data_IF_358093354494
#
_entry.id   IF_358093354494
#
_cell.length_a   1.000
_cell.length_b   1.000
_cell.length_c   1.000
_cell.angle_alpha   90.00
_cell.angle_beta   90.00
_cell.angle_gamma   90.00
#
_symmetry.space_group_name_H-M   'P 1'
#
loop_
_entity.id
_entity.type
_entity.pdbx_description
1 polymer ?
#
# COMPACT_ATOMS: atom_id res chain seq x y z
N UNK A 1 -8.77 -26.69 -11.85
CA UNK A 1 -8.24 -25.06 -12.61
C UNK A 1 -6.88 -25.12 -12.74
N UNK A 2 -6.42 -24.82 -13.72
CA UNK A 2 -4.86 -24.69 -13.73
C UNK A 2 -4.83 -23.43 -12.94
N UNK A 3 -3.46 -23.62 -12.54
CA UNK A 3 -2.75 -22.21 -11.61
C UNK A 3 -2.58 -20.74 -12.85
N UNK A 4 -2.55 -19.81 -11.89
CA UNK A 4 -2.62 -18.29 -12.86
C UNK A 4 -1.30 -18.46 -12.99
N UNK A 5 -0.66 -17.85 -14.20
CA UNK A 5 0.33 -17.56 -14.30
C UNK A 5 0.94 -16.02 -14.13
N UNK A 6 1.42 -15.61 -13.40
CA UNK A 6 1.97 -14.50 -13.02
C UNK A 6 3.50 -13.82 -13.29
N UNK A 7 3.68 -13.00 -14.07
CA UNK A 7 4.76 -12.44 -13.98
C UNK A 7 5.13 -11.49 -12.70
N UNK A 8 6.41 -11.16 -12.56
CA UNK A 8 6.70 -9.74 -11.61
C UNK A 8 8.27 -9.22 -11.78
N UNK A 9 6.84 -7.73 -12.19
CA UNK A 9 7.71 -6.55 -12.78
C UNK A 9 8.34 -5.82 -11.44
N UNK A 10 9.62 -5.86 -11.21
CA UNK A 10 10.13 -5.03 -10.36
C UNK A 10 11.24 -5.84 -9.60
N UNK A 11 11.79 -6.33 -9.31
CA UNK A 11 12.99 -6.96 -8.49
C UNK A 11 13.82 -6.67 -7.28
N UNK A 12 13.06 -4.79 -6.08
CA UNK A 12 13.87 -4.21 -5.47
C UNK A 12 13.66 -5.46 -4.10
N UNK A 13 13.78 -4.51 -3.07
CA UNK A 13 14.00 -5.57 -1.72
C UNK A 13 12.54 -6.14 -1.42
N UNK A 14 10.93 -5.53 -1.97
CA UNK A 14 10.16 -6.40 -1.89
C UNK A 14 10.14 -7.62 -2.63
N UNK A 15 10.77 -7.83 -3.60
CA UNK A 15 10.30 -8.75 -4.52
C UNK A 15 10.92 -10.35 -3.80
N UNK A 16 11.62 -10.30 -2.62
CA UNK A 16 11.94 -11.73 -2.07
C UNK A 16 10.89 -12.21 -1.28
N UNK A 17 9.67 -11.19 -0.68
CA UNK A 17 8.42 -11.59 -0.60
C UNK A 17 7.93 -12.03 -1.37
N UNK A 18 7.75 -11.50 -1.90
CA UNK A 18 6.39 -12.58 -3.16
C UNK A 18 7.40 -13.83 -3.97
N UNK A 19 8.58 -13.49 -4.17
CA UNK A 19 9.18 -14.52 -4.63
C UNK A 19 9.01 -16.04 -3.57
N UNK A 20 9.24 -15.84 -2.19
CA UNK A 20 9.13 -16.58 -1.18
C UNK A 20 7.19 -16.87 -1.38
N UNK A 21 6.04 -16.15 -1.30
CA UNK A 21 5.17 -16.15 -1.30
C UNK A 21 4.83 -17.32 -2.46
N UNK A 22 5.51 -16.75 -3.75
CA UNK A 22 5.10 -18.36 -5.20
C UNK A 22 5.74 -19.74 -4.38
N UNK A 23 6.49 -19.34 -4.04
CA UNK A 23 7.04 -20.98 -3.66
C UNK A 23 6.09 -21.50 -2.33
N UNK A 24 5.91 -20.49 -1.57
CA UNK A 24 4.76 -21.06 -0.33
C UNK A 24 3.73 -21.54 -0.15
N UNK A 25 2.96 -20.09 -1.51
CA UNK A 25 1.11 -20.50 -1.11
C UNK A 25 0.75 -22.00 -2.22
N UNK A 26 1.49 -21.68 -3.32
CA UNK A 26 1.01 -22.91 -4.47
C UNK A 26 -0.21 -22.54 -5.50
N UNK A 27 -0.67 -21.30 -5.21
CA UNK A 27 -1.77 -20.59 -5.48
C UNK A 27 -1.47 -19.87 -6.92
N UNK A 28 -0.46 -19.98 -7.34
CA UNK A 28 0.11 -19.05 -8.97
C UNK A 28 1.39 -19.85 -9.20
N UNK A 29 1.79 -19.85 -10.29
CA UNK A 29 3.40 -19.96 -11.34
C UNK A 29 3.42 -18.54 -11.51
N UNK A 30 4.85 -18.40 -11.02
CA UNK A 30 5.74 -17.76 -11.43
C UNK A 30 5.89 -17.88 -12.81
N UNK A 31 5.77 -17.19 -14.19
CA UNK A 31 6.31 -17.39 -15.26
C UNK A 31 7.24 -16.20 -15.85
N UNK A 32 7.30 -15.49 -15.29
CA UNK A 32 8.75 -14.22 -16.01
C UNK A 32 8.74 -13.71 -14.38
N UNK A 33 9.87 -13.06 -15.09
CA UNK A 33 10.48 -11.71 -14.40
C UNK A 33 10.63 -10.15 -14.90
N UNK A 34 10.71 -9.52 -14.60
CA UNK A 34 11.38 -8.28 -15.19
C UNK A 34 11.72 -7.27 -14.13
N UNK A 35 13.34 -6.43 -14.37
CA UNK A 35 13.65 -5.61 -13.64
C UNK A 35 14.97 -5.00 -15.04
N UNK A 36 15.08 -3.64 -14.81
CA UNK A 36 15.61 -2.80 -15.79
C UNK A 36 17.39 -3.07 -15.59
N UNK A 37 17.40 -3.63 -14.19
CA UNK A 37 19.22 -4.17 -13.46
C UNK A 37 19.12 -6.00 -13.80
N UNK A 38 19.92 -5.78 -14.62
CA UNK A 38 20.43 -7.45 -15.06
C UNK A 38 20.81 -7.86 -13.56
N UNK A 39 21.76 -6.98 -12.75
CA UNK A 39 21.98 -7.74 -11.58
C UNK A 39 20.62 -8.45 -10.73
N UNK A 40 19.81 -7.91 -10.49
CA UNK A 40 18.64 -7.73 -9.76
C UNK A 40 17.78 -9.23 -10.41
N UNK A 41 17.73 -9.30 -11.85
CA UNK A 41 17.37 -10.60 -12.40
C UNK A 41 18.05 -11.97 -12.18
N UNK A 42 19.25 -12.10 -11.01
CA UNK A 42 19.80 -12.78 -10.45
C UNK A 42 18.72 -13.25 -9.68
N UNK A 43 18.22 -13.01 -8.62
CA UNK A 43 17.30 -13.50 -7.45
C UNK A 43 16.20 -14.16 -7.78
N UNK A 44 16.00 -13.84 -9.39
CA UNK A 44 14.45 -15.10 -9.65
C UNK A 44 15.20 -16.51 -9.81
N UNK A 45 14.54 -17.66 -9.47
CA UNK A 45 14.96 -18.93 -10.11
C UNK A 45 15.34 -19.16 -11.26
N UNK A 46 16.04 -20.03 -11.26
CA UNK A 46 16.92 -20.06 -12.81
C UNK A 46 15.99 -20.76 -13.84
N UNK A 47 15.03 -21.18 -13.71
CA UNK A 47 14.15 -21.48 -14.90
C UNK A 47 13.51 -20.53 -15.13
N UNK A 48 13.19 -19.39 -14.50
CA UNK A 48 11.75 -18.38 -15.32
C UNK A 48 12.27 -17.41 -16.40
N UNK A 49 11.93 -16.90 -16.90
CA UNK A 49 12.44 -16.50 -17.88
C UNK A 49 12.80 -14.86 -17.36
N UNK A 50 13.75 -13.95 -17.91
CA UNK A 50 13.70 -12.85 -17.53
C UNK A 50 13.73 -12.51 -18.74
N UNK A 51 13.34 -10.75 -18.32
CA UNK A 51 12.66 -9.55 -19.34
C UNK A 51 13.18 -8.44 -18.41
N UNK A 52 13.87 -7.36 -19.06
CA UNK A 52 14.67 -6.29 -19.21
C UNK A 52 13.43 -4.93 -19.68
N UNK A 53 12.11 -5.05 -20.30
CA UNK A 53 11.36 -4.16 -20.75
C UNK A 53 10.18 -4.94 -20.47
N UNK A 54 9.53 -4.65 -19.47
CA UNK A 54 8.36 -4.99 -18.98
C UNK A 54 7.20 -5.12 -20.56
N UNK A 55 7.27 -4.23 -21.58
CA UNK A 55 6.66 -4.36 -22.56
C UNK A 55 7.41 -5.85 -22.99
N UNK A 56 7.95 -5.84 -23.08
CA UNK A 56 8.90 -7.11 -23.78
C UNK A 56 8.39 -8.43 -23.29
N UNK A 57 7.95 -8.59 -21.84
CA UNK A 57 7.86 -9.60 -20.94
C UNK A 57 6.08 -9.84 -20.85
N UNK A 58 5.18 -8.44 -21.46
CA UNK A 58 3.70 -8.45 -21.37
C UNK A 58 3.30 -8.80 -23.21
N UNK A 59 4.08 -9.09 -23.73
CA UNK A 59 4.13 -9.07 -25.35
C UNK A 59 4.69 -10.72 -25.93
N UNK A 60 5.47 -11.33 -25.07
CA UNK A 60 6.25 -12.42 -25.26
C UNK A 60 5.73 -13.37 -24.20
N UNK A 61 5.73 -13.53 -22.71
CA UNK A 61 5.58 -14.20 -22.17
C UNK A 61 3.90 -14.59 -21.93
N UNK A 62 4.00 -15.53 -22.09
CA UNK A 62 2.73 -16.41 -21.53
C UNK A 62 1.79 -16.55 -20.60
N UNK A 63 1.34 -15.33 -19.63
CA UNK A 63 1.07 -15.01 -18.38
C UNK A 63 -0.71 -14.63 -18.63
N UNK A 64 -1.44 -14.85 -17.24
CA UNK A 64 -2.48 -14.07 -17.53
C UNK A 64 -2.52 -12.90 -16.23
N UNK A 65 -2.01 -12.74 -15.70
CA UNK A 65 -1.54 -11.82 -14.45
C UNK A 65 -0.43 -10.64 -14.64
N UNK A 66 0.24 -9.63 -13.88
CA UNK A 66 1.44 -9.28 -13.47
C UNK A 66 0.88 -8.76 -12.00
N UNK A 67 2.03 -9.09 -11.40
CA UNK A 67 2.55 -8.50 -9.57
C UNK A 67 3.74 -7.06 -10.25
N UNK A 68 3.19 -6.20 -9.80
CA UNK A 68 4.32 -4.92 -10.53
C UNK A 68 4.40 -4.23 -8.82
N UNK A 69 5.64 -4.39 -8.45
CA UNK A 69 6.38 -3.75 -7.60
C UNK A 69 7.72 -2.94 -8.06
N UNK A 70 7.66 -1.48 -8.89
CA UNK A 70 8.28 -0.82 -9.46
C UNK A 70 8.73 0.11 -8.72
N UNK A 71 9.18 1.37 -8.40
CA UNK A 71 9.26 2.51 -7.65
C UNK A 71 7.76 2.96 -8.10
N UNK A 72 7.22 3.76 -6.74
CA UNK A 72 5.70 4.78 -6.93
C UNK A 72 5.79 5.36 -8.04
N UNK A 73 6.34 6.37 -8.65
CA UNK A 73 6.35 7.21 -10.21
C UNK A 73 6.08 5.92 -11.27
N UNK A 74 6.41 4.98 -11.31
CA UNK A 74 6.67 4.03 -12.64
C UNK A 74 5.42 3.01 -12.22
N UNK A 75 4.49 2.90 -10.94
CA UNK A 75 2.95 2.37 -11.45
C UNK A 75 1.91 2.42 -12.33
N UNK A 76 1.71 3.77 -12.18
CA UNK A 76 0.78 4.56 -13.23
C UNK A 76 1.49 4.23 -14.79
N UNK A 77 2.36 3.92 -15.35
CA UNK A 77 2.96 4.02 -16.59
C UNK A 77 2.84 2.35 -16.71
N UNK A 78 3.51 1.26 -15.38
CA UNK A 78 3.37 -0.16 -16.08
C UNK A 78 2.19 -0.73 -15.66
N UNK A 79 1.32 -0.40 -14.97
CA UNK A 79 0.00 -0.93 -14.65
C UNK A 79 -0.91 -0.52 -15.78
N UNK A 80 -0.48 0.77 -16.66
CA UNK A 80 -1.21 1.22 -17.95
C UNK A 80 -1.04 0.23 -18.82
N UNK A 81 -0.05 -0.02 -19.49
CA UNK A 81 0.52 -0.53 -20.13
C UNK A 81 0.29 -2.21 -20.17
N UNK A 82 -0.18 -2.99 -19.15
CA UNK A 82 -0.64 -4.15 -18.66
C UNK A 82 -1.54 -4.21 -18.77
N UNK A 83 -2.72 -3.41 -18.11
CA UNK A 83 -4.24 -3.52 -18.26
C UNK A 83 -4.62 -3.47 -19.56
N UNK A 84 -3.99 -2.11 -20.59
CA UNK A 84 -3.99 -2.19 -22.02
C UNK A 84 -3.73 -3.61 -22.67
N UNK A 85 -2.64 -4.61 -22.30
CA UNK A 85 -2.81 -5.81 -23.18
C UNK A 85 -3.31 -7.42 -22.13
N UNK A 86 -4.73 -6.45 -21.47
CA UNK A 86 -5.23 -7.33 -21.09
C UNK A 86 -4.78 -8.23 -20.08
N UNK A 87 -4.28 -7.88 -19.21
CA UNK A 87 -3.49 -8.67 -18.07
C UNK A 87 -4.06 -8.22 -16.64
N UNK A 88 -4.40 -8.77 -16.15
CA UNK A 88 -4.92 -8.72 -14.96
C UNK A 88 -3.70 -7.65 -13.98
N UNK A 89 -3.89 -7.08 -12.81
CA UNK A 89 -2.60 -6.56 -12.19
C UNK A 89 -2.75 -6.69 -10.54
N UNK A 90 -1.52 -6.95 -10.27
CA UNK A 90 -1.46 -6.61 -8.74
C UNK A 90 -0.43 -5.74 -8.40
N UNK A 91 -0.67 -4.54 -7.61
CA UNK A 91 0.48 -3.57 -7.89
C UNK A 91 0.29 -2.80 -6.26
N UNK A 92 2.08 -3.00 -5.86
CA UNK A 92 2.42 -2.92 -4.71
C UNK A 92 1.53 -1.20 -4.40
N UNK A 93 1.87 -1.25 -2.80
CA UNK A 93 0.99 0.26 -2.46
C UNK A 93 1.84 1.38 -2.47
N UNK A 94 1.36 2.65 -3.22
CA UNK A 94 0.14 2.93 -3.21
C UNK A 94 -0.30 2.49 -4.71
N UNK A 95 -1.46 2.72 -5.45
CA UNK A 95 -1.79 2.29 -6.32
C UNK A 95 -1.24 3.59 -7.49
N UNK A 96 -0.97 4.65 -7.53
CA UNK A 96 -0.11 5.59 -8.55
C UNK A 96 -0.15 6.31 -6.81
N UNK A 97 1.18 7.51 -7.08
CA UNK A 97 1.38 9.10 -6.57
C UNK A 97 0.49 9.75 -6.97
N UNK A 98 -0.89 9.60 -7.57
CA UNK A 98 -1.69 10.93 -7.75
C UNK A 98 -2.91 10.51 -7.93
N UNK A 99 -4.47 11.17 -7.31
CA UNK A 99 -5.71 10.33 -7.52
C UNK A 99 -6.18 10.22 -8.86
N UNK A 100 -5.55 11.08 -10.20
CA UNK A 100 -6.51 11.41 -10.91
C UNK A 100 -5.82 9.72 -12.34
N UNK A 101 -4.36 9.16 -12.00
CA UNK A 101 -4.07 8.50 -12.83
C UNK A 101 -4.43 7.01 -11.84
N UNK A 102 -5.28 6.89 -10.62
CA UNK A 102 -5.48 5.95 -9.59
C UNK A 102 -6.87 5.53 -10.88
N UNK A 103 -7.72 6.83 -10.65
CA UNK A 103 -8.90 7.03 -11.37
C UNK A 103 -8.98 6.15 -12.57
N UNK A 104 -7.70 6.62 -13.51
CA UNK A 104 -7.61 5.90 -14.80
C UNK A 104 -7.63 4.63 -15.03
N UNK A 105 -6.55 4.38 -14.24
CA UNK A 105 -6.17 2.87 -14.19
C UNK A 105 -7.48 1.89 -13.67
N UNK A 106 -8.53 2.40 -12.14
CA UNK A 106 -9.35 1.97 -12.29
C UNK A 106 -10.78 1.89 -13.30
N UNK A 107 -10.39 2.86 -14.34
CA UNK A 107 -11.79 2.67 -15.52
C UNK A 107 -11.17 2.05 -16.48
N UNK A 108 -9.47 1.93 -16.57
CA UNK A 108 -8.95 1.29 -17.64
C UNK A 108 -9.65 -0.37 -17.37
N UNK A 109 -9.00 -0.33 -15.91
CA UNK A 109 -9.66 -2.37 -15.50
C UNK A 109 -11.22 -2.14 -16.15
N UNK A 110 -12.09 -1.84 -15.58
CA UNK A 110 -13.29 -2.02 -15.95
C UNK A 110 -13.56 -2.08 -17.69
N UNK A 111 -12.86 -1.27 -18.65
CA UNK A 111 -12.80 -1.27 -19.63
C UNK A 111 -12.58 -2.62 -20.08
N UNK A 112 -11.22 -2.81 -19.87
CA UNK A 112 -10.47 -4.26 -20.43
C UNK A 112 -11.10 -5.74 -19.25
N UNK A 113 -12.23 -5.41 -18.93
CA UNK A 113 -12.57 -6.65 -17.74
C UNK A 113 -11.31 -7.36 -17.20
N UNK A 114 -10.31 -6.36 -16.33
CA UNK A 114 -9.26 -7.06 -15.68
C UNK A 114 -9.37 -7.06 -14.18
N UNK A 115 -8.74 -7.24 -13.49
CA UNK A 115 -8.43 -7.27 -12.32
C UNK A 115 -7.67 -6.08 -12.36
N UNK A 116 -7.53 -5.53 -10.87
CA UNK A 116 -6.93 -4.35 -10.82
C UNK A 116 -6.79 -3.96 -8.96
N UNK A 117 -6.00 -4.94 -8.07
CA UNK A 117 -5.56 -5.06 -7.01
C UNK A 117 -4.24 -4.25 -6.88
N UNK A 118 -4.47 -3.90 -5.18
CA UNK A 118 -3.14 -3.00 -4.71
C UNK A 118 -2.72 -4.38 -3.48
N UNK A 119 -1.72 -4.23 -3.53
CA UNK A 119 -1.50 -5.01 -2.61
C UNK A 119 -0.98 -4.23 -0.84
N UNK A 120 -2.21 -4.13 -0.05
CA UNK A 120 -2.27 -4.04 1.03
C UNK A 120 -1.71 -5.17 2.06
N UNK A 121 -0.87 -5.44 2.13
CA UNK A 121 0.04 -6.47 2.53
C UNK A 121 -0.53 -7.12 4.34
N UNK A 122 -0.69 -5.15 5.16
CA UNK A 122 -1.70 -5.25 6.12
C UNK A 122 -2.52 -6.13 6.69
N UNK A 123 -3.74 -5.77 5.66
CA UNK A 123 -4.77 -7.13 5.97
C UNK A 123 -4.71 -8.56 6.31
N UNK A 124 -2.87 -8.78 5.78
CA UNK A 124 -3.41 -10.13 6.06
C UNK A 124 -1.84 -10.54 7.41
N UNK A 125 -1.77 -9.19 7.98
CA UNK A 125 -1.06 -9.82 9.09
C UNK A 125 -1.91 -10.26 10.51
N UNK A 126 -0.88 -11.83 10.82
CA UNK A 126 -1.61 -12.24 11.89
C UNK A 126 -2.12 -11.52 13.20
N UNK A 127 -2.17 -10.47 13.50
CA UNK A 127 -2.36 -9.99 14.81
C UNK A 127 -3.43 -8.93 14.30
N UNK A 128 -3.66 -8.39 13.10
CA UNK A 128 -4.58 -7.98 13.01
C UNK A 128 -5.92 -8.17 12.54
N UNK A 129 -5.57 -9.51 12.10
CA UNK A 129 -6.91 -10.52 11.64
C UNK A 129 -7.16 -11.00 13.41
N UNK A 130 -6.22 -11.34 14.20
CA UNK A 130 -6.63 -12.33 15.57
C UNK A 130 -7.40 -10.52 16.61
N UNK A 131 -7.46 -9.56 16.55
CA UNK A 131 -7.66 -8.25 16.58
C UNK A 131 -9.02 -8.14 16.31
N UNK A 132 -9.33 -8.43 14.64
CA UNK A 132 -10.74 -8.44 13.72
C UNK A 132 -11.39 -9.53 14.18
N UNK A 133 -11.00 -10.98 14.94
CA UNK A 133 -11.55 -11.92 15.20
C UNK A 133 -12.05 -11.81 16.62
N UNK A 134 -11.46 -10.75 17.46
CA UNK A 134 -11.85 -11.25 19.11
C UNK A 134 -12.76 -9.86 19.10
N UNK A 135 -12.50 -9.09 18.39
CA UNK A 135 -13.80 -7.84 17.91
C UNK A 135 -14.85 -8.09 17.37
N UNK A 136 -15.10 -9.42 16.60
CA UNK A 136 -16.24 -9.13 15.29
C UNK A 136 -17.49 -10.13 16.45
N UNK A 137 -17.73 -9.67 17.40
CA UNK A 137 -19.16 -10.46 18.31
C UNK A 137 -19.02 -8.93 19.33
N UNK A 138 -18.42 -8.31 19.64
CA UNK A 138 -18.50 -7.09 20.22
C UNK A 138 -19.04 -5.92 20.33
N UNK A 139 -19.35 -4.88 20.69
CA UNK A 139 -20.11 -3.42 20.69
C UNK A 139 -19.15 -3.20 19.41
N UNK A 140 -20.09 -2.08 19.33
CA UNK A 140 -19.19 -1.52 18.01
C UNK A 140 -18.24 -0.10 17.91
N UNK A 141 -16.99 -0.16 17.01
CA UNK A 141 -16.34 0.04 16.93
C UNK A 141 -16.58 1.89 17.64
N UNK A 142 -16.03 2.58 18.50
CA UNK A 142 -16.55 4.30 18.84
C UNK A 142 -15.04 4.83 18.37
N UNK A 143 -14.31 4.22 18.54
CA UNK A 143 -12.88 4.66 18.13
C UNK A 143 -11.80 4.00 17.34
N UNK A 144 -10.49 4.33 16.56
CA UNK A 144 -9.63 3.73 15.96
C UNK A 144 -8.21 4.55 15.70
N UNK A 145 -7.13 3.75 16.34
CA UNK A 145 -5.92 4.86 16.26
C UNK A 145 -4.87 3.87 15.48
N UNK A 146 -4.13 4.19 14.31
CA UNK A 146 -3.39 3.22 13.37
C UNK A 146 -1.93 3.87 13.77
N UNK A 147 -1.21 3.71 14.16
CA UNK A 147 0.38 3.87 14.39
C UNK A 147 1.74 3.41 13.50
N UNK A 148 1.82 4.24 12.88
CA UNK A 148 3.24 3.91 12.05
C UNK A 148 3.96 4.95 11.66
N UNK A 149 5.56 4.07 12.92
CA UNK A 149 6.29 4.89 13.27
C UNK A 149 7.50 4.38 13.34
N UNK A 150 8.41 4.85 12.28
CA UNK A 150 9.82 4.41 12.13
C UNK A 150 10.90 5.03 11.77
N UNK A 151 12.02 5.10 11.88
CA UNK A 151 13.20 5.84 11.14
C UNK A 151 13.39 5.69 9.81
N UNK A 152 12.67 6.01 8.83
CA UNK A 152 12.48 5.86 7.52
C UNK A 152 14.16 5.22 7.10
N UNK A 153 15.26 6.45 7.15
CA UNK A 153 16.45 5.89 6.47
C UNK A 153 17.23 4.10 7.30
N UNK A 154 16.53 4.08 7.73
CA UNK A 154 16.74 2.25 8.19
C UNK A 154 16.18 1.42 7.01
N UNK A 155 14.93 1.87 6.26
CA UNK A 155 14.21 1.18 4.98
C UNK A 155 14.73 1.54 3.80
N UNK A 156 15.36 2.65 3.47
CA UNK A 156 16.26 2.76 2.18
C UNK A 156 17.01 1.97 1.39
N UNK A 157 17.79 1.28 2.53
CA UNK A 157 18.78 0.57 2.02
C UNK A 157 19.83 1.19 0.68
N UNK A 158 20.10 0.77 -0.48
CA UNK A 158 20.32 0.98 -1.63
C UNK A 158 19.80 1.83 -2.21
N UNK A 159 17.90 2.27 -2.11
CA UNK A 159 17.20 2.94 -3.25
C UNK A 159 17.02 3.91 -2.74
N UNK A 160 17.59 5.17 -3.13
CA UNK A 160 17.50 6.45 -2.71
C UNK A 160 16.13 6.88 -3.69
N UNK A 161 15.03 6.44 -4.07
CA UNK A 161 13.83 6.97 -4.41
C UNK A 161 12.65 7.07 -3.33
N UNK A 162 13.22 6.23 -2.52
CA UNK A 162 11.84 6.69 -1.25
C UNK A 162 11.71 8.09 -0.42
N UNK A 163 13.27 8.62 -0.49
CA UNK A 163 13.59 9.89 -0.14
C UNK A 163 13.36 11.13 -1.05
N UNK A 164 12.52 10.69 -2.42
CA UNK A 164 12.29 11.85 -3.68
C UNK A 164 10.89 11.96 -3.62
N UNK A 165 10.62 13.07 -3.07
CA UNK A 165 8.92 13.26 -3.02
C UNK A 165 8.40 13.16 -4.50
N UNK A 166 9.21 13.59 -5.11
CA UNK A 166 8.85 13.78 -6.48
C UNK A 166 8.69 12.07 -7.16
N UNK A 167 9.21 11.23 -6.67
CA UNK A 167 9.24 9.61 -6.79
C UNK A 167 8.07 9.21 -6.39
N UNK A 168 8.24 9.62 -4.67
CA UNK A 168 7.56 8.29 -3.70
C UNK A 168 5.58 9.60 -3.92
N UNK A 169 5.60 10.58 -4.59
CA UNK A 169 4.29 10.98 -3.96
C UNK A 169 4.08 12.11 -2.93
N UNK A 170 5.03 11.82 -2.09
CA UNK A 170 5.10 12.71 -1.12
C UNK A 170 6.34 11.84 0.29
N UNK A 171 6.07 11.90 1.37
CA UNK A 171 6.86 11.51 2.50
C UNK A 171 6.18 10.61 3.19
N UNK A 172 5.79 10.58 4.74
CA UNK A 172 5.28 9.52 5.15
C UNK A 172 3.51 9.50 5.50
N UNK A 173 2.82 10.50 4.65
CA UNK A 173 1.81 10.29 4.57
C UNK A 173 1.42 9.73 3.17
N UNK A 174 2.21 10.03 1.47
CA UNK A 174 2.42 8.86 0.54
C UNK A 174 2.68 7.95 1.09
N UNK A 175 3.86 7.41 1.74
CA UNK A 175 4.29 6.16 1.96
C UNK A 175 3.84 5.24 2.75
N UNK A 176 3.85 5.75 4.53
CA UNK A 176 2.97 4.61 4.79
C UNK A 176 1.49 5.22 5.31
N UNK A 177 0.83 5.88 4.69
CA UNK A 177 -0.44 6.49 4.77
C UNK A 177 -1.65 5.51 4.54
N UNK A 178 -0.78 4.95 2.81
CA UNK A 178 -1.84 4.51 2.36
C UNK A 178 -1.87 2.71 2.72
N UNK A 179 -1.49 2.16 3.68
CA UNK A 179 -1.31 0.90 4.80
C UNK A 179 -1.78 1.70 5.79
N UNK A 180 -1.68 2.64 6.37
CA UNK A 180 -2.50 2.58 7.90
C UNK A 180 -4.19 2.97 7.49
N UNK A 181 -4.43 4.02 6.11
CA UNK A 181 -5.68 4.26 5.86
C UNK A 181 -6.06 3.35 5.36
N UNK A 182 -5.89 1.80 4.83
CA UNK A 182 -6.62 0.58 4.22
C UNK A 182 -6.88 0.16 5.78
N UNK A 183 -6.02 -0.01 6.56
CA UNK A 183 -6.40 -0.60 8.20
C UNK A 183 -7.24 0.07 8.44
N UNK A 184 -7.62 1.31 7.98
CA UNK A 184 -8.91 2.16 9.51
C UNK A 184 -10.07 2.01 8.53
N UNK A 185 -10.42 1.54 6.94
CA UNK A 185 -11.28 1.30 6.05
C UNK A 185 -11.60 -0.54 6.45
N UNK A 186 -10.16 -1.15 6.49
CA UNK A 186 -10.48 -2.67 6.99
C UNK A 186 -11.57 -2.97 8.12
N UNK A 187 -11.27 -1.88 9.22
CA UNK A 187 -12.03 -2.02 10.30
C UNK A 187 -13.14 -0.91 10.30
N UNK A 188 -13.38 -0.03 9.55
CA UNK A 188 -14.49 1.20 9.71
C UNK A 188 -15.35 1.14 8.49
N UNK A 189 -15.15 0.72 7.53
CA UNK A 189 -15.12 0.57 6.41
C UNK A 189 -15.32 2.02 5.47
N UNK A 190 -15.94 2.63 4.56
CA UNK A 190 -15.79 3.79 4.11
C UNK A 190 -15.16 4.83 4.97
N UNK A 191 -14.60 6.10 4.65
CA UNK A 191 -14.30 7.13 6.00
C UNK A 191 -13.45 8.24 5.19
N UNK A 192 -13.86 9.50 5.81
CA UNK A 192 -13.38 11.04 5.34
C UNK A 192 -12.58 11.39 6.39
N UNK A 193 -11.31 11.94 5.53
CA UNK A 193 -10.54 13.16 6.10
C UNK A 193 -11.32 14.09 7.06
N UNK A 194 -11.20 14.63 8.41
CA UNK A 194 -11.90 16.00 9.39
C UNK A 194 -10.58 16.82 9.67
N UNK A 195 -9.28 16.08 9.53
CA UNK A 195 -8.34 17.44 10.19
C UNK A 195 -7.25 16.20 9.80
N UNK A 196 -6.19 17.47 9.74
CA UNK A 196 -4.59 16.93 9.36
C UNK A 196 -3.91 17.94 9.75
N UNK A 197 -3.00 17.77 10.42
CA UNK A 197 -1.37 18.59 11.07
C UNK A 197 -0.16 16.91 10.04
N UNK A 198 0.41 17.95 9.51
CA UNK A 198 1.12 17.53 8.65
C UNK A 198 2.96 18.40 8.75
N UNK A 199 4.45 17.81 9.38
CA UNK A 199 5.40 18.39 9.87
C UNK A 199 6.47 17.77 8.77
N UNK A 200 6.75 18.96 8.14
CA UNK A 200 8.01 18.89 7.11
C UNK A 200 9.22 19.02 7.28
N UNK A 201 10.19 18.47 7.30
CA UNK A 201 11.64 19.16 7.19
C UNK A 201 12.18 19.65 6.36
N UNK A 202 13.36 20.53 6.43
CA UNK A 202 13.93 21.68 5.65
C UNK A 202 14.27 21.46 4.15
N UNK A 203 13.73 20.44 3.20
CA UNK A 203 13.80 19.86 2.03
C UNK A 203 12.05 20.08 1.99
N UNK A 204 10.70 19.96 2.07
CA UNK A 204 10.02 19.88 2.23
C UNK A 204 9.14 18.52 2.33
N UNK A 205 9.71 17.46 2.97
CA UNK A 205 9.52 15.91 3.17
C UNK A 205 8.45 16.27 4.36
N UNK A 206 7.48 15.38 4.25
CA UNK A 206 6.46 15.26 5.49
C UNK A 206 7.13 13.76 6.26
N UNK A 207 8.07 14.57 7.28
CA UNK A 207 8.42 13.32 7.85
C UNK A 207 7.08 12.59 9.05
N UNK A 208 6.14 13.63 9.44
CA UNK A 208 5.43 13.47 10.73
C UNK A 208 4.12 14.19 10.02
N UNK A 209 2.60 13.29 10.08
CA UNK A 209 1.34 13.54 10.41
C UNK A 209 0.77 12.74 11.41
N UNK A 210 -0.36 13.52 12.03
CA UNK A 210 -1.35 13.33 12.09
C UNK A 210 -2.90 13.38 11.08
N UNK A 211 -3.59 12.43 11.56
CA UNK A 211 -4.79 12.47 10.34
C UNK A 211 -6.25 11.96 11.57
N UNK A 212 -6.54 13.12 11.28
CA UNK A 212 -7.99 12.46 11.75
C UNK A 212 -9.07 12.19 10.77
N UNK A 213 -9.98 11.02 10.97
CA UNK A 213 -11.16 10.69 9.78
C UNK A 213 -12.18 10.23 10.79
N UNK A 214 -13.45 10.06 9.90
CA UNK A 214 -14.83 9.99 10.87
C UNK A 214 -15.54 8.68 9.55
N UNK A 215 -16.05 7.83 9.99
CA UNK A 215 -16.81 6.84 9.31
C UNK A 215 -18.17 7.34 9.39
N UNK A 216 -19.15 6.91 8.39
CA UNK A 216 -20.63 7.37 8.46
C UNK A 216 -21.29 6.59 9.78
N UNK A 217 -20.23 5.56 10.22
CA UNK A 217 -21.08 5.12 11.85
C UNK A 217 -20.96 6.12 12.79
N UNK A 218 -20.07 7.15 12.41
CA UNK A 218 -19.91 8.34 13.49
C UNK A 218 -18.71 7.69 14.08
N UNK A 219 -18.31 6.50 13.67
CA UNK A 219 -16.87 6.41 14.85
C UNK A 219 -15.87 7.15 14.44
N UNK A 220 -15.07 7.56 14.90
CA UNK A 220 -13.31 8.63 14.81
C UNK A 220 -12.07 7.70 14.76
N UNK A 221 -11.50 7.72 13.91
CA UNK A 221 -10.39 6.78 13.29
C UNK A 221 -8.74 8.36 13.63
N UNK A 222 -7.44 7.90 14.33
CA UNK A 222 -6.42 8.76 14.33
C UNK A 222 -5.42 8.02 13.28
N UNK A 223 -4.88 8.61 12.63
CA UNK A 223 -3.70 7.78 11.98
C UNK A 223 -2.67 8.55 12.22
N UNK A 224 -1.17 8.20 12.99
CA UNK A 224 0.28 8.77 13.27
C UNK A 224 1.15 8.26 12.47
N UNK A 225 1.64 8.90 11.84
CA UNK A 225 2.73 8.76 10.96
C UNK A 225 4.23 9.80 11.40
N UNK A 226 5.10 8.67 11.54
CA UNK A 226 6.34 9.22 11.70
C UNK A 226 7.90 8.64 11.46
N UNK A 227 8.55 9.34 10.47
CA UNK A 227 9.77 9.01 10.20
C UNK A 227 10.92 9.54 10.45
N UNK A 228 10.87 10.15 11.85
CA UNK A 228 11.71 10.17 12.34
C UNK A 228 11.62 9.65 13.58
N UNK A 229 10.78 8.65 14.69
CA UNK A 229 11.00 7.93 15.60
C UNK A 229 12.00 6.58 15.42
N UNK A 230 12.38 6.42 16.60
CA UNK A 230 13.64 5.81 17.25
C UNK A 230 13.10 4.51 17.16
N UNK A 231 13.53 3.35 17.05
CA UNK A 231 12.63 2.42 16.70
C UNK A 231 11.69 1.53 15.58
N UNK A 232 10.69 0.40 15.98
CA UNK A 232 9.83 0.61 14.94
C UNK A 232 8.42 0.50 15.84
N UNK A 233 7.38 1.14 15.40
CA UNK A 233 5.85 1.18 16.06
C UNK A 233 4.63 0.63 15.24
N UNK A 234 4.25 0.02 14.95
CA UNK A 234 3.10 -0.69 13.89
C UNK A 234 2.45 -0.97 15.02
N UNK A 235 1.00 -0.32 14.77
CA UNK A 235 0.18 -0.68 15.86
C UNK A 235 -1.14 -0.25 15.68
N UNK A 236 -2.24 -1.25 15.93
CA UNK A 236 -3.84 -1.06 15.34
C UNK A 236 -4.54 -0.66 16.91
N UNK A 237 -5.14 0.39 17.68
CA UNK A 237 -5.53 0.16 18.29
C UNK A 237 -7.20 0.48 18.41
N UNK A 238 -8.31 -0.12 19.05
CA UNK A 238 -9.61 -0.55 19.03
C UNK A 238 -9.69 -0.31 19.88
N UNK A 239 -10.82 1.12 20.68
CA UNK A 239 -12.12 1.06 21.25
C UNK A 239 -13.46 0.97 20.92
N UNK A 240 -14.27 0.05 21.27
CA UNK A 240 -15.51 -0.49 21.28
C UNK A 240 -16.73 0.50 22.31
N UNK A 241 -17.55 0.89 22.14
CA UNK A 241 -18.86 1.76 22.20
C UNK A 241 -18.77 1.52 23.97
N UNK A 242 -19.00 0.14 24.36
CA UNK A 242 -19.11 -0.50 25.88
C UNK A 242 -17.55 -0.15 26.79
N UNK A 243 -16.30 0.34 25.96
CA UNK A 243 -15.65 0.83 26.53
C UNK A 243 -14.40 -0.02 26.70
N UNK A 244 -14.17 -1.49 26.05
CA UNK A 244 -13.50 -2.26 25.84
C UNK A 244 -12.45 -1.53 25.09
N UNK A 245 -11.05 -2.02 25.34
CA UNK A 245 -9.81 -1.49 24.12
C UNK A 245 -8.82 -2.75 24.47
N UNK A 246 -8.77 -2.95 23.03
CA UNK A 246 -8.09 -3.67 22.04
C UNK A 246 -6.79 -3.35 21.06
N UNK A 247 -5.92 -3.94 21.09
CA UNK A 247 -4.80 -3.45 20.00
C UNK A 247 -4.31 -4.69 19.20
N UNK A 248 -3.35 -4.82 18.27
CA UNK A 248 -2.67 -5.41 17.57
C UNK A 248 -1.48 -4.80 17.15
N UNK A 249 -0.32 -5.86 17.67
CA UNK A 249 0.82 -4.99 17.60
C UNK A 249 1.48 -5.93 15.99
N UNK A 250 1.54 -5.05 15.00
CA UNK A 250 1.75 -5.83 13.97
C UNK A 250 3.68 -6.22 13.42
N UNK A 251 4.14 -5.65 15.04
CA UNK A 251 5.37 -6.58 14.91
C UNK A 251 5.77 -7.52 15.66
N UNK A 252 4.70 -8.05 16.41
CA UNK A 252 4.39 -8.94 17.48
C UNK A 252 5.28 -10.45 16.87
N UNK A 253 6.13 -10.65 17.74
CA UNK A 253 6.67 -12.21 17.40
C UNK A 253 7.74 -12.16 16.33
N UNK A 254 7.85 -10.62 15.51
CA UNK A 254 9.27 -10.54 14.19
C UNK A 254 9.76 -9.21 14.85
N UNK A 255 11.06 -10.01 15.23
CA UNK A 255 12.36 -9.21 15.50
C UNK A 255 13.37 -8.56 14.82
N UNK A 256 13.07 -9.20 13.49
CA UNK A 256 13.89 -9.07 12.47
C UNK A 256 13.14 -7.69 11.80
N UNK A 257 13.95 -7.02 10.89
CA UNK A 257 13.25 -5.45 10.22
C UNK A 257 12.61 -6.62 9.23
N UNK A 258 11.42 -5.77 8.65
CA UNK A 258 10.42 -6.27 7.49
C UNK A 258 10.25 -7.96 7.78
N UNK A 259 10.19 -8.41 9.14
CA UNK A 259 9.94 -10.20 9.41
C UNK A 259 8.64 -10.90 9.39
N UNK A 260 7.81 -9.33 9.88
CA UNK A 260 6.21 -9.56 9.78
C UNK A 260 6.04 -9.92 8.15
N UNK A 261 6.77 -9.54 7.30
CA UNK A 261 5.82 -9.47 5.97
C UNK A 261 5.59 -10.65 5.40
N UNK A 262 6.60 -11.63 5.18
CA UNK A 262 6.62 -13.57 5.01
C UNK A 262 5.53 -13.54 4.76
N UNK A 263 4.72 -13.67 6.05
CA UNK A 263 3.16 -14.51 5.99
C UNK A 263 1.89 -13.38 5.02
N UNK A 264 2.41 -12.04 5.37
CA UNK A 264 1.65 -10.87 4.77
C UNK A 264 1.44 -11.15 3.15
N UNK A 265 3.00 -11.48 2.29
CA UNK A 265 2.64 -11.52 1.08
C UNK A 265 2.29 -13.00 0.42
N UNK A 266 1.94 -14.06 1.31
CA UNK A 266 1.65 -15.18 1.10
C UNK A 266 -0.11 -15.17 0.77
N UNK A 267 -0.67 -13.96 2.12
CA UNK A 267 -1.85 -13.38 1.87
C UNK A 267 -2.26 -12.62 0.65
N UNK A 268 -1.52 -11.63 0.61
CA UNK A 268 -1.00 -11.36 -0.44
C UNK A 268 -2.14 -11.75 -1.98
N UNK A 269 -0.97 -13.02 -2.36
CA UNK A 269 -0.52 -13.62 -3.46
C UNK A 269 -2.22 -14.31 -3.58
N UNK A 270 -2.44 -15.16 -2.35
CA UNK A 270 -3.74 -15.82 -2.47
C UNK A 270 -5.16 -14.87 -2.67
N UNK A 271 -5.36 -13.80 -1.95
CA UNK A 271 -6.24 -12.79 -2.14
C UNK A 271 -6.51 -12.17 -3.87
N UNK A 272 -5.07 -12.25 -4.30
CA UNK A 272 -4.97 -11.92 -5.65
C UNK A 272 -5.95 -13.12 -6.72
N UNK A 273 -4.78 -14.36 -6.37
CA UNK A 273 -5.76 -15.65 -6.93
C UNK A 273 -6.99 -15.66 -6.75
N UNK A 274 -7.66 -15.59 -5.86
CA UNK A 274 -9.03 -15.76 -5.45
C UNK A 274 -10.31 -14.59 -6.08
N UNK A 275 -9.58 -13.65 -6.50
CA UNK A 275 -10.05 -12.38 -7.08
C UNK A 275 -9.71 -12.64 -8.73
N UNK A 276 -8.82 -12.87 -9.19
CA UNK A 276 -8.61 -13.31 -10.15
C UNK A 276 -9.39 -15.00 -10.78
N UNK A 277 -10.05 -16.12 -9.46
CA UNK A 277 -10.87 -17.03 -10.28
C UNK A 277 -12.25 -16.48 -10.14
N UNK A 278 -12.78 -15.06 -9.34
CA UNK A 278 -13.84 -15.04 -9.00
C UNK A 278 -14.70 -15.09 -7.68
N UNK A 279 -13.70 -16.17 -6.84
CA UNK A 279 -14.08 -16.63 -5.44
C UNK A 279 -14.43 -15.21 -4.73
N UNK A 280 -13.61 -14.14 -4.93
CA UNK A 280 -13.60 -12.67 -4.57
C UNK A 280 -13.96 -11.92 -5.18
N UNK A 281 -14.54 -10.41 -5.22
CA UNK A 281 -14.70 -9.51 -6.03
C UNK A 281 -13.74 -8.40 -6.09
N UNK A 282 -13.49 -7.98 -7.50
CA UNK A 282 -12.48 -7.18 -7.77
C UNK A 282 -12.87 -5.93 -7.13
N UNK A 283 -11.92 -5.35 -5.77
CA UNK A 283 -12.30 -4.20 -5.30
C UNK A 283 -11.08 -2.99 -5.97
N UNK A 284 -11.30 -1.69 -6.48
CA UNK A 284 -9.75 -1.49 -6.76
C UNK A 284 -9.86 -0.11 -5.57
N UNK A 285 -9.70 -1.27 -4.26
CA UNK A 285 -9.29 0.00 -2.93
C UNK A 285 -7.95 0.24 -2.64
N UNK A 286 -6.94 0.31 -3.54
CA UNK A 286 -6.11 1.42 -3.49
C UNK A 286 -6.54 2.70 -4.45
N UNK A 287 -7.68 2.84 -4.72
CA UNK A 287 -8.40 4.09 -4.91
C UNK A 287 -8.53 5.15 -3.70
N UNK A 288 -9.26 4.47 -3.02
CA UNK A 288 -9.77 5.25 -1.62
C UNK A 288 -8.48 5.39 -1.21
N UNK A 289 -7.78 4.30 -0.84
CA UNK A 289 -6.26 4.82 0.34
C UNK A 289 -5.61 6.56 -0.74
N UNK A 290 -5.55 6.07 -2.36
CA UNK A 290 -4.94 7.45 -2.88
C UNK A 290 -5.85 8.54 -2.53
N UNK A 291 -7.17 8.40 -2.56
CA UNK A 291 -7.94 9.79 -2.33
C UNK A 291 -7.78 10.16 -0.86
N UNK A 292 -7.80 9.38 0.16
CA UNK A 292 -7.72 10.27 1.26
C UNK A 292 -6.13 10.39 1.86
N UNK A 293 -5.16 9.47 1.37
CA UNK A 293 -3.71 10.81 1.10
C UNK A 293 -3.86 12.00 0.05
N UNK A 294 -4.38 12.39 -1.06
CA UNK A 294 -5.02 13.66 -1.50
C UNK A 294 -5.77 14.46 -0.44
N UNK A 295 -6.43 13.58 0.30
CA UNK A 295 -7.76 15.01 1.17
C UNK A 295 -6.60 15.11 2.31
N UNK A 296 -6.02 14.18 3.15
CA UNK A 296 -4.84 14.68 3.85
C UNK A 296 -3.95 15.86 3.79
N UNK A 297 -3.14 15.55 1.90
CA UNK A 297 -2.86 16.99 1.46
C UNK A 297 -3.59 18.50 1.55
N UNK A 298 -4.86 18.18 1.26
CA UNK A 298 -5.85 19.36 1.36
C UNK A 298 -6.21 20.07 2.24
N UNK A 299 -6.19 18.96 3.22
CA UNK A 299 -6.69 19.67 4.94
C UNK A 299 -5.47 20.61 4.86
N UNK A 300 -4.23 19.89 5.19
CA UNK A 300 -2.59 21.08 5.75
C UNK A 300 -2.97 22.13 5.02
N UNK A 301 -3.40 22.33 3.88
CA UNK A 301 -3.37 23.45 3.06
C UNK A 301 -4.49 24.58 3.65
N UNK A 302 -5.54 23.85 4.24
CA UNK A 302 -6.75 24.44 4.53
C UNK A 302 -6.20 25.40 5.93
N UNK A 303 -5.38 24.78 7.16
CA UNK A 303 -5.13 24.57 8.75
C UNK A 303 -3.93 26.01 8.35
N UNK A 304 -2.99 26.49 7.59
CA UNK A 304 -2.31 27.45 7.57
C UNK A 304 -2.89 28.89 7.48
N UNK A 305 -3.20 29.30 8.56
CA UNK A 305 -3.82 30.41 7.77
C UNK A 305 -3.07 31.72 7.00
N UNK A 306 -3.02 32.27 6.16
CA UNK A 306 -2.67 32.98 5.26
C UNK A 306 -2.13 34.18 6.01
N UNK A 307 -0.33 34.74 6.58
CA UNK A 307 -0.48 36.06 7.07
C UNK A 307 -0.90 37.13 5.85
N UNK A 308 -2.07 37.49 6.39
CA UNK A 308 -2.23 38.97 6.13
C UNK A 308 -1.26 39.83 6.67
N UNK A 309 -0.51 40.39 5.32
CA UNK A 309 0.55 41.40 5.18
C UNK A 309 -0.72 42.54 5.20
N UNK A 310 -0.74 43.04 6.46
CA UNK A 310 -1.51 44.20 7.42
C UNK A 310 -0.10 44.60 7.23
N UNK A 311 0.60 45.85 6.62
CA UNK A 311 1.55 46.91 7.00
C UNK A 311 0.97 48.06 6.27
N UNK A 312 0.62 49.00 7.18
CA UNK A 312 0.03 49.93 7.09
C UNK A 312 1.45 50.66 6.44
N UNK A 313 1.25 52.04 5.26
CA UNK A 313 1.95 53.33 4.91
C UNK A 313 1.64 54.10 5.68
N UNK A 314 2.77 54.94 6.43
CA UNK A 314 2.39 56.33 6.84
C UNK A 314 2.58 57.14 6.07
#
# INVERSE_FOLDING_TARGET
MTLPRIGLIGLGVISRFYLAAFERAACAQLVAVCDPDEERLGVAPAQVPRYRDHRELLRAADLDAVVVNVPNDLHYPVCRDALGAGRAVCVEKPLATRPRDGHHLARLSRQSDTVLFTSFHRRYNDEVNALRQRIASGAPIASLTVHYEETIEEHAGRDRWYLDPKRCGGGCVADNGPNAFDLVRLFLGDVRVTGATVHRDARGVDRQAQVLLTAPSGAAARVVLDWSCPGERKTVEVRLADGTVDRADMLAGHPEFKGSLWHEYVGVLRDFTDVLSGRRPNRPDGLAALELVAATYAYEGLARPQPRQEVRHP
#
